data_IF_419507711002
#
_entry.id   IF_419507711002
#
_cell.length_a   1.000
_cell.length_b   1.000
_cell.length_c   1.000
_cell.angle_alpha   90.00
_cell.angle_beta   90.00
_cell.angle_gamma   90.00
#
_symmetry.space_group_name_H-M   'P 1'
#
loop_
_entity.id
_entity.type
_entity.pdbx_description
1 polymer ?
#
# COMPACT_ATOMS: atom_id res chain seq x y z
N UNK A 1 -24.75 25.60 -23.83
CA UNK A 1 -24.73 24.53 -25.39
C UNK A 1 -24.38 23.55 -24.83
N UNK A 2 -25.67 22.20 -25.34
CA UNK A 2 -25.25 20.52 -24.89
C UNK A 2 -24.55 19.94 -25.48
N UNK A 3 -23.14 19.81 -24.94
CA UNK A 3 -22.13 18.94 -25.54
C UNK A 3 -22.87 17.65 -26.28
N UNK A 4 -22.26 17.65 -27.80
CA UNK A 4 -23.18 16.25 -28.51
C UNK A 4 -21.93 15.15 -27.68
N UNK A 5 -22.57 14.38 -27.05
CA UNK A 5 -22.17 13.15 -27.16
C UNK A 5 -22.03 12.34 -28.46
N UNK A 6 -20.96 12.47 -28.94
CA UNK A 6 -20.61 11.34 -29.71
C UNK A 6 -21.03 9.85 -29.31
N UNK A 7 -22.04 9.00 -29.89
CA UNK A 7 -22.20 7.91 -29.83
C UNK A 7 -20.89 7.13 -29.98
N UNK A 8 -20.27 6.94 -28.48
CA UNK A 8 -19.28 6.33 -28.11
C UNK A 8 -19.18 4.44 -28.55
N UNK A 9 -18.48 4.20 -29.34
CA UNK A 9 -18.56 2.92 -30.35
C UNK A 9 -17.59 1.96 -29.41
N UNK A 10 -16.93 2.61 -28.19
CA UNK A 10 -16.08 2.12 -27.33
C UNK A 10 -16.65 1.33 -26.67
N UNK A 11 -16.12 -0.11 -26.08
CA UNK A 11 -17.00 -1.14 -25.38
C UNK A 11 -15.76 -1.16 -24.01
N UNK A 12 -14.98 -0.89 -24.09
CA UNK A 12 -13.97 -0.76 -22.86
C UNK A 12 -12.72 0.60 -23.11
N UNK A 13 -12.58 0.50 -22.36
CA UNK A 13 -10.72 1.80 -21.75
C UNK A 13 -10.06 1.35 -22.66
N UNK A 14 -9.97 -0.01 -23.27
CA UNK A 14 -9.09 -0.61 -24.21
C UNK A 14 -8.99 0.05 -26.01
N UNK A 15 -10.09 0.07 -25.78
CA UNK A 15 -11.00 0.41 -27.65
C UNK A 15 -11.06 2.39 -27.27
N UNK A 16 -10.71 2.78 -26.16
CA UNK A 16 -10.87 4.13 -26.06
C UNK A 16 -9.51 5.23 -26.98
N UNK A 17 -9.62 5.84 -28.01
CA UNK A 17 -8.64 6.71 -28.35
C UNK A 17 -7.72 7.39 -27.17
N UNK A 18 -6.21 7.52 -27.57
CA UNK A 18 -5.66 7.78 -26.26
C UNK A 18 -5.52 9.35 -25.87
N UNK A 19 -6.06 10.38 -26.90
CA UNK A 19 -6.49 11.58 -26.25
C UNK A 19 -7.77 11.64 -25.42
N UNK A 20 -8.42 10.99 -25.51
CA UNK A 20 -9.65 10.84 -24.88
C UNK A 20 -8.99 10.36 -23.66
N UNK A 21 -8.86 8.70 -23.72
CA UNK A 21 -8.17 8.27 -22.48
C UNK A 21 -6.97 9.32 -21.29
N UNK A 22 -6.32 10.09 -22.31
CA UNK A 22 -5.53 10.95 -21.21
C UNK A 22 -6.36 12.04 -20.86
N UNK A 23 -7.06 12.54 -21.52
CA UNK A 23 -8.81 13.58 -20.71
C UNK A 23 -9.01 13.49 -19.53
N UNK A 24 -9.55 12.16 -19.61
CA UNK A 24 -10.08 11.32 -18.66
C UNK A 24 -9.38 11.03 -17.91
N UNK A 25 -7.48 10.33 -17.81
CA UNK A 25 -6.87 10.19 -16.85
C UNK A 25 -7.12 11.51 -15.97
N UNK A 26 -6.62 12.75 -16.20
CA UNK A 26 -6.56 14.17 -16.01
C UNK A 26 -8.21 14.38 -14.94
N UNK A 27 -8.94 13.92 -15.55
CA UNK A 27 -9.96 14.34 -14.76
C UNK A 27 -10.56 13.58 -13.50
N UNK A 28 -9.98 12.24 -14.02
CA UNK A 28 -10.13 11.06 -12.32
C UNK A 28 -8.90 11.41 -11.38
N UNK A 29 -7.46 12.25 -11.73
CA UNK A 29 -6.66 12.62 -11.49
C UNK A 29 -7.44 13.90 -10.60
N UNK A 30 -8.03 14.83 -11.09
CA UNK A 30 -8.81 16.16 -10.53
C UNK A 30 -9.67 15.79 -9.51
N UNK A 31 -10.87 14.66 -9.74
CA UNK A 31 -11.52 13.94 -8.80
C UNK A 31 -10.99 13.21 -7.65
N UNK A 32 -9.76 12.56 -8.09
CA UNK A 32 -9.13 11.94 -6.48
C UNK A 32 -8.39 12.69 -5.79
N UNK A 33 -7.70 14.43 -5.90
CA UNK A 33 -7.71 15.16 -5.28
C UNK A 33 -8.79 15.99 -4.48
N UNK A 34 -10.11 16.18 -4.96
CA UNK A 34 -10.98 16.66 -4.77
C UNK A 34 -11.57 15.89 -3.68
N UNK A 35 -11.38 14.88 -3.75
CA UNK A 35 -12.00 13.48 -2.39
C UNK A 35 -10.92 13.70 -1.65
N UNK A 36 -9.78 13.47 -1.77
CA UNK A 36 -9.03 13.79 -0.39
C UNK A 36 -9.36 14.98 0.41
N UNK A 37 -9.44 16.18 -0.84
CA UNK A 37 -9.53 17.37 0.37
C UNK A 37 -10.81 17.07 0.87
N UNK A 38 -12.14 16.67 0.24
CA UNK A 38 -13.23 16.33 1.25
C UNK A 38 -12.73 15.89 2.41
N UNK A 39 -12.05 14.75 2.14
CA UNK A 39 -11.80 13.88 3.22
C UNK A 39 -11.00 14.90 4.62
N UNK A 40 -9.90 15.15 3.98
CA UNK A 40 -9.29 16.22 5.01
C UNK A 40 -10.23 17.02 6.01
N UNK A 41 -11.29 17.54 4.99
CA UNK A 41 -11.87 18.32 5.78
C UNK A 41 -13.39 17.59 6.88
N UNK A 42 -13.87 16.52 6.62
CA UNK A 42 -14.26 15.41 7.90
C UNK A 42 -13.58 15.27 9.00
N UNK A 43 -12.17 14.76 8.72
CA UNK A 43 -11.00 14.03 9.70
C UNK A 43 -9.88 15.02 9.62
N UNK A 44 -10.28 16.15 10.08
CA UNK A 44 -8.50 16.89 10.05
C UNK A 44 -7.58 16.39 10.60
N UNK A 45 -6.21 16.59 9.59
CA UNK A 45 -4.80 16.18 10.36
C UNK A 45 -4.75 14.26 10.48
N UNK A 46 -5.29 13.85 9.13
CA UNK A 46 -5.06 11.91 8.86
C UNK A 46 -3.52 11.95 8.57
N UNK A 47 -3.37 10.86 9.02
CA UNK A 47 -1.92 10.65 9.18
C UNK A 47 -1.44 9.60 8.13
N UNK A 48 -0.18 9.72 7.35
CA UNK A 48 0.00 9.18 6.42
C UNK A 48 1.68 8.23 6.91
N UNK A 49 1.40 7.17 7.55
CA UNK A 49 2.43 6.48 7.42
C UNK A 49 3.61 6.42 6.57
N UNK A 50 4.88 6.51 7.20
CA UNK A 50 6.29 6.24 5.90
C UNK A 50 5.89 4.43 5.48
N UNK A 51 6.73 4.23 4.91
CA UNK A 51 7.22 2.33 4.06
C UNK A 51 7.29 1.77 5.32
N UNK A 52 7.97 2.38 5.85
CA UNK A 52 9.23 1.35 7.32
C UNK A 52 7.98 1.66 8.33
N UNK A 53 7.15 2.77 8.56
CA UNK A 53 6.30 2.81 9.60
C UNK A 53 5.02 1.77 9.72
N UNK A 54 4.69 1.70 8.21
CA UNK A 54 3.54 0.63 8.23
C UNK A 54 3.88 -0.82 8.06
N UNK A 55 5.00 -1.31 7.95
CA UNK A 55 5.57 -2.25 8.19
C UNK A 55 5.51 -2.99 9.32
N UNK A 56 5.93 -2.24 10.54
CA UNK A 56 6.05 -2.31 11.77
C UNK A 56 4.45 -2.14 12.50
N UNK A 57 3.71 -1.59 12.02
CA UNK A 57 2.48 -1.30 12.51
C UNK A 57 1.44 -2.36 12.82
N UNK A 58 0.82 -2.20 14.04
CA UNK A 58 0.18 -3.33 14.31
C UNK A 58 -0.98 -3.53 13.36
N UNK A 59 -1.56 -4.83 13.36
CA UNK A 59 -2.56 -4.98 12.23
C UNK A 59 -3.51 -5.94 13.04
N UNK A 60 -4.67 -5.10 13.58
CA UNK A 60 -6.00 -6.00 14.37
C UNK A 60 -6.75 -6.60 13.64
N UNK A 61 -6.71 -7.83 13.83
CA UNK A 61 -7.72 -8.86 13.71
C UNK A 61 -9.32 -8.92 13.30
N UNK A 62 -9.89 -9.39 12.91
CA UNK A 62 -11.42 -8.94 12.57
C UNK A 62 -12.26 -9.56 14.29
N UNK A 63 -12.98 -8.67 14.43
CA UNK A 63 -13.81 -8.98 16.15
C UNK A 63 -12.64 -8.61 17.31
N UNK A 64 -11.27 -8.24 17.08
CA UNK A 64 -10.25 -7.85 17.82
C UNK A 64 -10.99 -6.48 19.03
N UNK A 65 -11.27 -5.95 17.89
CA UNK A 65 -12.45 -4.15 19.21
C UNK A 65 -12.69 -4.55 20.09
N UNK A 66 -13.69 -5.54 19.97
CA UNK A 66 -14.93 -6.29 20.78
C UNK A 66 -14.23 -6.68 22.07
N UNK A 67 -12.81 -7.29 21.79
CA UNK A 67 -12.09 -7.87 22.58
C UNK A 67 -11.12 -6.93 23.59
N UNK A 68 -10.90 -6.24 22.99
CA UNK A 68 -9.85 -5.06 23.52
C UNK A 68 -10.55 -4.17 24.47
N UNK A 69 -12.65 -3.59 24.19
CA UNK A 69 -12.80 -3.07 24.86
C UNK A 69 -13.33 -4.12 26.10
N UNK A 70 -13.68 -5.48 26.13
CA UNK A 70 -13.71 -6.42 27.45
C UNK A 70 -12.39 -5.86 28.10
N UNK A 71 -11.46 -6.02 27.20
CA UNK A 71 -10.18 -5.91 28.63
C UNK A 71 -10.11 -4.31 28.98
N UNK A 72 -10.53 -3.79 28.97
CA UNK A 72 -11.34 -2.41 29.53
C UNK A 72 -12.45 -2.07 30.44
N UNK A 73 -13.08 -3.35 30.36
CA UNK A 73 -14.14 -3.25 31.29
C UNK A 73 -13.51 -4.30 32.54
N UNK A 74 -12.65 -4.95 32.41
CA UNK A 74 -11.96 -5.30 33.42
C UNK A 74 -11.04 -4.50 34.19
N UNK A 75 -10.25 -3.60 33.69
CA UNK A 75 -9.35 -2.55 33.74
C UNK A 75 -10.83 -1.73 34.86
N UNK A 76 -11.45 -1.53 34.34
CA UNK A 76 -12.63 -0.75 35.25
C UNK A 76 -13.16 -1.23 36.45
N UNK A 77 -13.76 -2.55 36.17
CA UNK A 77 -13.67 -3.36 37.78
C UNK A 77 -11.96 -3.47 38.61
N UNK A 78 -11.10 -3.07 38.15
CA UNK A 78 -9.69 -3.21 39.37
C UNK A 78 -8.88 -2.17 38.63
N UNK A 79 -9.04 -0.66 38.91
CA UNK A 79 -8.51 0.13 38.65
C UNK A 79 -7.08 -0.17 39.01
N UNK A 80 -6.62 -0.69 40.17
CA UNK A 80 -5.24 -0.37 40.88
C UNK A 80 -4.61 -1.19 40.26
N UNK A 81 -4.80 -2.31 39.68
CA UNK A 81 -4.09 -3.55 38.64
C UNK A 81 -3.03 -2.71 37.96
N UNK A 82 -3.31 -1.53 37.51
CA UNK A 82 -3.15 -1.18 36.11
C UNK A 82 -2.21 0.55 36.47
N UNK A 83 -2.17 0.99 37.50
CA UNK A 83 -1.89 1.71 37.49
C UNK A 83 -0.41 2.15 37.22
N UNK A 84 0.37 0.74 36.90
CA UNK A 84 1.89 0.95 36.56
C UNK A 84 1.73 1.17 35.42
N UNK A 85 0.44 1.12 34.51
CA UNK A 85 0.42 1.65 32.79
C UNK A 85 0.06 2.53 32.48
N UNK A 86 -0.36 3.61 33.59
CA UNK A 86 -0.98 5.09 33.33
C UNK A 86 -0.10 5.66 32.68
N UNK A 87 1.02 5.53 32.46
CA UNK A 87 1.91 6.47 31.47
C UNK A 87 2.10 5.54 30.53
N UNK A 88 1.84 4.66 29.71
CA UNK A 88 1.71 4.32 28.18
C UNK A 88 0.40 4.45 27.56
N UNK A 89 -0.63 5.17 28.15
CA UNK A 89 -1.94 5.00 27.73
C UNK A 89 -1.86 6.47 26.55
N UNK A 90 -0.55 7.07 26.82
CA UNK A 90 -0.84 8.50 26.48
C UNK A 90 -2.35 9.56 26.68
N UNK A 91 -2.51 9.93 27.95
CA UNK A 91 -3.51 10.05 28.65
C UNK A 91 -3.19 11.41 28.89
N UNK A 92 -4.02 12.41 29.66
CA UNK A 92 -3.42 13.39 30.68
C UNK A 92 -2.99 13.31 31.74
N UNK A 93 -3.83 12.00 32.60
CA UNK A 93 -3.57 11.59 33.88
C UNK A 93 -2.06 10.52 34.18
N UNK A 94 -0.84 10.88 34.82
CA UNK A 94 0.22 9.86 34.37
C UNK A 94 0.09 8.89 35.58
N UNK A 95 -1.11 8.72 36.95
CA UNK A 95 -1.27 8.01 37.54
C UNK A 95 -2.65 7.14 37.67
N UNK A 96 -3.35 7.67 36.29
CA UNK A 96 -4.14 6.62 36.31
C UNK A 96 -4.56 6.21 34.57
N UNK A 97 -4.67 5.16 34.47
CA UNK A 97 -5.69 4.48 33.34
C UNK A 97 -6.37 4.88 32.30
N UNK A 98 -6.68 5.72 31.50
CA UNK A 98 -7.65 6.33 30.87
C UNK A 98 -8.57 5.59 30.31
N UNK A 99 -9.23 4.56 30.28
CA UNK A 99 -10.07 3.66 29.68
C UNK A 99 -10.47 4.33 28.95
N UNK A 100 -11.95 5.35 29.12
CA UNK A 100 -12.92 6.25 27.99
C UNK A 100 -11.41 6.68 26.69
N UNK A 101 -10.42 7.32 27.01
CA UNK A 101 -9.80 7.86 26.34
C UNK A 101 -9.46 6.47 24.81
N UNK A 102 -9.11 5.46 25.52
CA UNK A 102 -8.56 4.12 24.90
C UNK A 102 -10.12 3.52 23.96
N UNK A 103 -11.00 3.47 24.85
CA UNK A 103 -12.42 3.08 24.34
C UNK A 103 -12.42 3.98 22.87
N UNK A 104 -12.50 5.51 22.89
CA UNK A 104 -12.47 6.29 21.84
C UNK A 104 -11.69 6.17 20.55
N UNK A 105 -10.11 5.84 20.83
CA UNK A 105 -9.14 5.21 20.27
C UNK A 105 -9.89 4.05 19.39
N UNK A 106 -10.40 3.28 20.05
CA UNK A 106 -10.75 1.70 19.59
C UNK A 106 -11.83 2.28 18.46
N UNK A 107 -12.59 2.39 19.01
CA UNK A 107 -13.78 2.79 17.76
C UNK A 107 -13.24 4.09 16.84
N UNK A 108 -12.67 5.30 16.75
CA UNK A 108 -11.91 5.78 15.93
C UNK A 108 -11.25 5.05 15.24
N UNK A 109 -10.46 3.81 15.30
CA UNK A 109 -9.58 2.85 14.42
C UNK A 109 -10.56 1.94 13.71
N UNK A 110 -12.19 1.42 14.54
CA UNK A 110 -12.86 0.17 13.74
C UNK A 110 -13.79 1.63 12.57
N UNK A 111 -14.05 2.82 12.81
CA UNK A 111 -14.26 3.41 11.97
C UNK A 111 -13.74 3.83 10.74
N UNK A 112 -12.56 4.29 11.13
CA UNK A 112 -11.28 4.80 9.99
C UNK A 112 -11.26 3.02 9.03
N UNK A 113 -11.02 2.34 9.64
CA UNK A 113 -10.82 0.64 8.87
C UNK A 113 -11.85 0.50 8.04
N UNK A 114 -13.35 0.67 8.48
CA UNK A 114 -14.43 0.28 7.79
C UNK A 114 -14.67 1.64 6.28
N UNK A 115 -13.81 2.61 6.43
CA UNK A 115 -14.29 3.74 5.91
C UNK A 115 -12.90 3.28 4.60
N UNK A 116 -11.66 3.06 4.84
CA UNK A 116 -10.24 2.51 4.53
C UNK A 116 -11.00 1.35 3.36
N UNK A 117 -11.33 0.29 4.19
CA UNK A 117 -12.46 -0.59 2.91
C UNK A 117 -13.35 -0.62 2.10
N UNK A 118 -14.34 0.62 2.55
CA UNK A 118 -15.05 1.41 1.33
C UNK A 118 -14.00 1.59 0.67
N UNK A 119 -12.93 2.48 0.51
CA UNK A 119 -12.35 2.99 -0.82
C UNK A 119 -10.75 2.48 -1.48
N UNK A 120 -11.10 1.04 -0.66
CA UNK A 120 -9.72 0.15 -1.28
C UNK A 120 -9.72 -0.66 -2.60
N UNK A 121 -11.58 -0.95 -3.48
CA UNK A 121 -11.53 -1.13 -4.29
C UNK A 121 -11.50 -0.25 -5.60
N UNK A 122 -11.58 1.17 -4.88
CA UNK A 122 -11.02 2.62 -5.92
C UNK A 122 -9.39 2.17 -6.27
N UNK A 123 -8.95 2.45 -5.94
CA UNK A 123 -6.93 2.07 -5.97
C UNK A 123 -6.80 0.57 -5.98
N UNK A 124 -7.32 -0.46 -5.59
CA UNK A 124 -7.20 -1.98 -6.21
C UNK A 124 -7.36 -1.82 -7.74
N UNK A 125 -8.87 -1.85 -7.87
CA UNK A 125 -8.77 -1.60 -9.95
C UNK A 125 -8.01 -1.14 -10.70
N UNK A 126 -7.67 0.63 -10.22
CA UNK A 126 -7.08 1.36 -10.73
C UNK A 126 -5.17 0.91 -10.59
N UNK A 127 -4.93 -0.21 -9.61
CA UNK A 127 -3.61 -0.44 -9.77
C UNK A 127 -3.53 -2.00 -10.72
N UNK A 128 -4.72 -2.48 -10.57
CA UNK A 128 -4.75 -3.97 -11.06
C UNK A 128 -4.86 -3.58 -12.58
N UNK A 129 -5.47 -2.68 -13.05
CA UNK A 129 -5.55 -2.12 -14.33
C UNK A 129 -4.01 -1.57 -15.30
N UNK A 130 -3.10 -0.88 -13.94
CA UNK A 130 -1.97 -0.84 -15.13
C UNK A 130 -0.77 -2.11 -14.75
N UNK A 131 -1.21 -3.05 -14.14
CA UNK A 131 -0.52 -4.48 -14.31
C UNK A 131 -1.21 -5.08 -15.49
N UNK A 132 -2.35 -5.37 -15.56
CA UNK A 132 -2.93 -5.85 -16.74
C UNK A 132 -2.39 -5.23 -17.99
N UNK A 133 -2.35 -3.62 -17.81
CA UNK A 133 -1.89 -3.03 -19.35
C UNK A 133 -0.51 -3.49 -19.46
N UNK A 134 0.44 -3.51 -18.28
CA UNK A 134 1.80 -3.73 -18.26
C UNK A 134 2.20 -5.39 -19.14
N UNK A 135 1.41 -6.17 -18.43
CA UNK A 135 1.45 -7.72 -19.38
C UNK A 135 1.06 -7.76 -20.67
N UNK A 136 0.56 -6.74 -21.09
CA UNK A 136 0.06 -6.62 -22.55
C UNK A 136 1.34 -6.21 -23.49
N UNK A 137 2.11 -5.56 -22.85
CA UNK A 137 3.43 -5.23 -23.92
C UNK A 137 5.11 -5.20 -23.15
N UNK A 138 5.08 -5.58 -21.82
CA UNK A 138 6.42 -5.80 -21.38
C UNK A 138 6.86 -7.28 -21.94
N UNK A 139 6.39 -8.12 -22.12
CA UNK A 139 7.09 -9.36 -22.59
C UNK A 139 7.54 -9.30 -24.48
N UNK A 140 6.65 -8.55 -24.93
CA UNK A 140 7.39 -8.07 -26.40
C UNK A 140 8.05 -7.31 -26.30
N UNK A 141 8.15 -6.35 -25.69
CA UNK A 141 9.13 -5.15 -25.60
C UNK A 141 10.30 -6.09 -25.15
N UNK A 142 10.15 -6.93 -24.31
CA UNK A 142 11.79 -7.73 -23.84
C UNK A 142 12.17 -8.77 -24.81
N UNK A 143 11.08 -9.14 -25.39
CA UNK A 143 11.68 -10.01 -26.85
C UNK A 143 12.92 -9.22 -27.79
N UNK A 144 11.81 -8.40 -28.37
CA UNK A 144 12.65 -6.86 -29.33
C UNK A 144 13.85 -6.45 -28.70
N UNK A 145 13.78 -5.73 -27.31
CA UNK A 145 14.84 -5.55 -26.89
C UNK A 145 15.59 -6.79 -26.95
N UNK A 146 15.94 -7.96 -26.61
CA UNK A 146 16.85 -8.63 -26.77
C UNK A 146 17.63 -8.99 -28.09
N UNK A 147 16.28 -9.20 -29.48
CA UNK A 147 16.84 -9.05 -30.60
C UNK A 147 17.71 -7.77 -30.90
N UNK A 148 17.45 -7.13 -30.93
CA UNK A 148 17.73 -5.48 -30.56
C UNK A 148 19.18 -4.82 -29.84
N UNK A 149 19.81 -5.82 -28.78
CA UNK A 149 20.50 -5.65 -28.04
C UNK A 149 21.80 -6.46 -28.57
N UNK A 150 21.63 -8.07 -29.72
CA UNK A 150 22.52 -8.48 -30.36
C UNK A 150 22.44 -8.05 -31.92
N UNK A 151 22.14 -7.14 -32.82
CA UNK A 151 22.03 -5.82 -33.70
C UNK A 151 23.08 -5.10 -33.09
N UNK A 152 22.79 -4.67 -32.11
CA UNK A 152 23.46 -3.14 -31.23
C UNK A 152 25.27 -3.76 -31.36
N UNK A 153 25.43 -5.22 -31.37
CA UNK A 153 27.01 -5.80 -31.51
C UNK A 153 27.49 -5.22 -32.47
N UNK A 154 26.86 -5.16 -33.92
CA UNK A 154 27.78 -4.87 -34.89
C UNK A 154 26.79 -3.56 -35.79
N UNK A 155 25.85 -3.22 -34.90
CA UNK A 155 25.80 -1.82 -35.83
C UNK A 155 25.26 -0.69 -34.81
N UNK A 156 26.38 0.08 -35.01
CA UNK A 156 26.01 1.80 -34.14
C UNK A 156 25.06 2.42 -34.25
N UNK A 157 24.38 2.22 -35.04
CA UNK A 157 23.40 3.47 -35.14
C UNK A 157 22.05 2.56 -33.97
N UNK A 158 22.41 1.22 -34.44
CA UNK A 158 21.25 0.88 -33.23
C UNK A 158 21.90 0.76 -32.16
N UNK A 159 23.19 0.82 -31.55
CA UNK A 159 23.80 0.90 -30.25
C UNK A 159 23.71 2.29 -29.76
N UNK A 160 23.74 3.50 -30.63
CA UNK A 160 23.57 4.55 -30.10
C UNK A 160 22.10 5.25 -29.99
N UNK A 161 21.07 4.66 -30.14
CA UNK A 161 20.02 4.38 -29.62
C UNK A 161 19.37 3.32 -28.26
N UNK A 162 20.16 2.55 -28.45
CA UNK A 162 20.17 1.34 -26.93
C UNK A 162 20.70 1.38 -25.87
N UNK A 163 22.35 1.75 -26.19
CA UNK A 163 22.77 2.40 -25.30
C UNK A 163 22.38 3.08 -23.72
N UNK A 164 21.56 3.73 -23.60
CA UNK A 164 20.54 3.92 -22.43
C UNK A 164 19.84 3.25 -21.58
N UNK A 165 19.42 2.08 -22.84
CA UNK A 165 18.33 1.01 -22.33
C UNK A 165 18.81 -0.46 -21.71
N UNK A 166 20.04 -0.69 -22.02
CA UNK A 166 21.32 -1.55 -21.85
C UNK A 166 21.53 -1.00 -20.14
N UNK A 167 22.23 0.58 -20.50
CA UNK A 167 22.71 0.69 -19.03
C UNK A 167 21.86 0.72 -17.95
N UNK A 168 20.47 1.12 -17.97
CA UNK A 168 19.47 0.85 -17.02
C UNK A 168 19.06 -0.57 -16.71
N UNK A 169 18.96 -1.43 -17.88
CA UNK A 169 18.71 -2.81 -17.70
C UNK A 169 20.16 -4.09 -16.68
N UNK A 170 21.31 -3.10 -16.88
CA UNK A 170 22.62 -3.57 -15.73
C UNK A 170 22.31 -3.12 -14.89
N UNK A 171 22.34 -1.68 -14.70
CA UNK A 171 21.84 -1.20 -13.24
C UNK A 171 21.60 -1.31 -12.35
N UNK A 172 19.61 -1.98 -12.98
CA UNK A 172 18.89 -2.47 -12.37
C UNK A 172 19.59 -4.45 -12.03
N UNK A 173 19.86 -5.05 -13.10
CA UNK A 173 20.54 -6.27 -12.28
C UNK A 173 21.32 -6.01 -10.80
N UNK A 174 22.40 -5.06 -11.37
CA UNK A 174 23.23 -5.13 -10.26
C UNK A 174 22.43 -4.78 -8.64
N UNK A 175 21.75 -3.96 -8.38
CA UNK A 175 20.76 -3.75 -7.33
C UNK A 175 20.34 -5.00 -7.08
N UNK A 176 19.53 -5.35 -7.82
CA UNK A 176 19.00 -6.75 -7.95
C UNK A 176 19.64 -7.63 -6.87
N UNK A 177 21.25 -7.71 -7.61
CA UNK A 177 22.18 -8.48 -6.95
C UNK A 177 22.59 -8.45 -5.36
N UNK A 178 22.55 -7.14 -5.55
CA UNK A 178 23.01 -6.73 -4.16
C UNK A 178 22.12 -6.60 -3.01
N UNK A 179 20.86 -6.46 -3.35
CA UNK A 179 19.63 -6.57 -2.51
C UNK A 179 19.35 -8.39 -2.02
N UNK A 180 20.13 -9.33 -2.65
CA UNK A 180 19.79 -10.88 -2.54
C UNK A 180 20.77 -11.12 -1.47
N UNK A 181 22.02 -10.60 -1.57
CA UNK A 181 23.79 -10.30 -0.94
C UNK A 181 23.23 -10.25 0.45
N UNK A 182 22.78 -8.76 0.52
CA UNK A 182 22.24 -8.35 1.80
C UNK A 182 21.06 -9.26 2.79
N UNK A 183 19.92 -9.96 2.14
CA UNK A 183 19.18 -10.99 2.65
C UNK A 183 20.24 -11.81 3.53
N UNK A 184 20.14 -11.92 4.66
CA UNK A 184 20.84 -13.00 5.40
C UNK A 184 20.14 -14.18 5.39
N UNK A 185 20.17 -15.13 5.15
CA UNK A 185 18.99 -16.52 5.53
C UNK A 185 18.56 -16.97 6.97
N UNK A 186 17.06 -16.34 7.26
CA UNK A 186 16.79 -16.77 8.37
C UNK A 186 17.55 -17.94 8.94
N UNK A 187 18.01 -17.83 10.40
CA UNK A 187 18.11 -19.16 11.06
C UNK A 187 17.25 -20.24 10.93
N UNK A 188 17.43 -21.66 10.57
CA UNK A 188 16.54 -22.68 10.67
C UNK A 188 16.19 -22.32 11.99
N UNK A 189 14.45 -23.07 12.64
CA UNK A 189 13.92 -22.53 13.36
C UNK A 189 15.10 -23.74 14.27
N UNK A 190 15.78 -23.61 15.65
CA UNK A 190 16.08 -24.25 16.34
C UNK A 190 14.52 -25.22 16.81
N UNK A 191 14.64 -26.84 16.38
CA UNK A 191 13.78 -27.46 17.35
C UNK A 191 13.90 -27.48 19.05
N UNK A 192 12.50 -27.17 19.39
CA UNK A 192 12.33 -27.40 20.97
C UNK A 192 12.24 -28.94 20.94
N UNK A 193 13.21 -29.18 22.19
CA UNK A 193 13.61 -30.29 22.77
C UNK A 193 11.94 -30.50 23.75
N UNK A 194 11.09 -31.28 23.34
CA UNK A 194 10.12 -31.82 24.12
C UNK A 194 10.98 -32.45 25.26
N UNK A 195 10.88 -31.70 26.06
CA UNK A 195 11.04 -32.60 27.35
C UNK A 195 10.22 -33.04 28.13
N UNK A 196 9.75 -34.53 28.20
CA UNK A 196 9.15 -35.34 29.08
C UNK A 196 9.85 -35.45 30.44
N UNK A 197 8.68 -35.09 31.33
CA UNK A 197 8.30 -35.07 32.44
C UNK A 197 7.29 -36.19 32.86
N UNK A 198 7.97 -37.22 33.81
CA UNK A 198 6.99 -38.09 34.03
C UNK A 198 6.07 -37.55 35.61
#
# INVERSE_FOLDING_TARGET
MPSKKKDSNWTTWEDMPIEEFRARAEKAKALAAELGERLDSLFPGLVTLTKEQRQTAPRLRDGEHAMLNKVLDVVNMKPALFESLADQDEGMDPNRFETALLRDRIEKHLLFSKLAESLAPIGGELGDSTLYTAIKFREALYAAYRIAKTHAQTDRKVMDVLAPVIDFMRRNAATAAAAKKSRKPAPAPSAIAVADDA
#
